data_IF_773312415171
#
_entry.id   IF_773312415171
#
_cell.length_a   1.000
_cell.length_b   1.000
_cell.length_c   1.000
_cell.angle_alpha   90.00
_cell.angle_beta   90.00
_cell.angle_gamma   90.00
#
_symmetry.space_group_name_H-M   'P 1'
#
loop_
_entity.id
_entity.type
_entity.pdbx_description
1 polymer ?
#
# COMPACT_ATOMS: atom_id res chain seq x y z
N UNK A 1 21.13 20.69 61.23
CA UNK A 1 22.45 20.93 60.79
C UNK A 1 23.56 20.17 59.64
N UNK A 2 23.44 21.05 58.41
CA UNK A 2 24.56 21.89 57.92
C UNK A 2 25.80 20.83 57.49
N UNK A 3 25.94 20.88 56.50
CA UNK A 3 27.08 21.09 55.52
C UNK A 3 27.08 20.93 54.55
N UNK A 4 26.76 21.71 53.33
CA UNK A 4 27.15 22.01 51.95
C UNK A 4 28.90 22.30 52.09
N UNK A 5 29.62 21.50 50.75
CA UNK A 5 30.40 22.02 50.23
C UNK A 5 31.37 21.07 49.31
N UNK A 6 31.70 21.49 48.12
CA UNK A 6 32.44 21.39 47.34
C UNK A 6 32.30 21.55 46.13
N UNK A 7 31.61 22.18 44.90
CA UNK A 7 31.97 22.14 43.74
C UNK A 7 33.52 22.42 43.04
N UNK A 8 33.91 21.73 42.32
CA UNK A 8 35.05 21.94 41.02
C UNK A 8 34.89 21.50 40.19
N UNK A 9 34.28 21.94 38.85
CA UNK A 9 35.05 22.07 37.70
C UNK A 9 36.44 22.39 37.19
N UNK A 10 36.72 21.37 36.16
CA UNK A 10 38.01 22.02 34.72
C UNK A 10 37.92 20.57 34.40
N UNK A 11 37.84 20.66 33.22
CA UNK A 11 38.64 20.80 31.50
C UNK A 11 39.28 19.44 31.54
N UNK A 12 38.54 18.97 30.37
CA UNK A 12 39.64 18.59 29.06
C UNK A 12 40.98 17.71 29.06
N UNK A 13 40.59 16.53 28.26
CA UNK A 13 41.83 15.63 28.04
C UNK A 13 41.44 15.33 26.77
N UNK A 14 41.80 15.89 25.72
CA UNK A 14 41.99 15.79 24.10
C UNK A 14 42.68 14.54 23.93
N UNK A 15 42.65 13.30 23.62
CA UNK A 15 43.74 12.33 23.40
C UNK A 15 43.77 12.25 21.77
N UNK A 16 45.06 12.51 21.19
CA UNK A 16 45.77 12.65 20.09
C UNK A 16 46.13 11.24 20.18
N UNK A 17 45.47 10.61 18.98
CA UNK A 17 46.02 9.16 18.16
C UNK A 17 46.41 9.04 16.29
N UNK A 18 47.51 8.50 16.39
CA UNK A 18 48.46 8.90 15.04
C UNK A 18 47.96 7.67 14.13
N UNK A 19 48.07 8.37 12.93
CA UNK A 19 47.81 7.52 11.67
C UNK A 19 47.28 5.98 11.38
N UNK A 20 46.20 6.22 10.38
CA UNK A 20 46.70 5.60 8.93
C UNK A 20 46.07 3.93 9.06
N UNK A 21 45.15 3.45 8.33
CA UNK A 21 45.18 2.11 7.59
C UNK A 21 43.56 1.20 7.56
N UNK A 22 42.99 1.70 6.41
CA UNK A 22 41.99 0.83 5.09
C UNK A 22 40.67 0.24 5.27
N UNK A 23 40.20 0.64 4.79
CA UNK A 23 39.09 -0.59 4.68
C UNK A 23 38.39 -0.85 5.51
N UNK A 24 36.76 -0.54 5.76
CA UNK A 24 35.53 -1.10 4.57
C UNK A 24 34.25 0.21 4.65
N UNK A 25 33.35 0.41 3.63
CA UNK A 25 31.98 0.83 3.48
C UNK A 25 31.36 0.01 4.30
N UNK A 26 31.15 0.35 4.75
CA UNK A 26 29.28 -0.23 5.59
C UNK A 26 28.75 1.42 5.97
N UNK A 27 28.49 2.05 5.37
CA UNK A 27 27.37 3.23 5.79
C UNK A 27 26.22 2.16 6.08
N UNK A 28 25.44 2.42 7.63
CA UNK A 28 24.67 1.54 7.76
C UNK A 28 24.02 2.49 7.48
N UNK A 29 23.13 2.31 6.47
CA UNK A 29 21.42 2.65 6.21
C UNK A 29 20.23 2.21 7.11
N UNK A 30 20.67 2.33 8.74
CA UNK A 30 19.41 2.50 9.36
C UNK A 30 18.05 3.20 8.95
N UNK A 31 17.89 2.28 7.44
CA UNK A 31 16.40 2.76 7.11
C UNK A 31 15.34 1.99 8.69
N UNK A 32 15.18 2.99 9.50
CA UNK A 32 14.32 2.88 10.22
C UNK A 32 12.94 3.57 9.51
N UNK A 33 12.27 1.85 9.09
CA UNK A 33 10.66 2.50 8.36
C UNK A 33 10.41 4.18 9.61
N UNK A 34 10.14 4.96 9.73
CA UNK A 34 9.18 5.93 10.71
C UNK A 34 7.99 5.70 10.20
N UNK A 35 7.63 5.49 9.24
CA UNK A 35 6.14 6.36 8.31
C UNK A 35 4.91 5.17 9.30
N UNK A 36 4.60 5.49 10.12
CA UNK A 36 3.60 5.12 10.84
C UNK A 36 2.98 5.51 12.07
N UNK A 37 3.94 6.42 13.23
CA UNK A 37 4.01 6.75 14.50
C UNK A 37 3.04 7.76 14.29
N UNK A 38 1.44 7.47 14.52
CA UNK A 38 0.50 8.15 14.69
C UNK A 38 0.00 8.00 16.12
N UNK A 39 -0.53 9.13 16.69
CA UNK A 39 -1.06 8.84 17.94
C UNK A 39 -2.92 8.02 17.74
N UNK A 40 -3.00 7.19 18.18
CA UNK A 40 -4.43 7.00 18.25
C UNK A 40 -5.45 6.99 18.79
N UNK A 41 -5.16 8.31 19.68
CA UNK A 41 -6.09 8.80 20.36
C UNK A 41 -6.35 10.22 19.98
N UNK A 42 -5.55 10.41 19.24
CA UNK A 42 -6.29 12.01 18.60
C UNK A 42 -6.88 11.19 17.25
N UNK A 43 -8.17 11.81 17.16
CA UNK A 43 -9.16 10.51 16.17
C UNK A 43 -8.91 11.87 14.80
N UNK A 44 -8.37 13.40 15.13
CA UNK A 44 -8.65 13.76 14.21
C UNK A 44 -6.58 13.84 13.26
N UNK A 45 -5.78 13.54 14.26
CA UNK A 45 -4.73 13.24 14.14
C UNK A 45 -4.94 11.65 12.89
N UNK A 46 -5.62 11.07 13.66
CA UNK A 46 -5.61 9.22 12.78
C UNK A 46 -6.64 9.85 11.22
N UNK A 47 -7.11 10.64 11.19
CA UNK A 47 -7.87 11.26 10.16
C UNK A 47 -6.91 11.62 9.16
N UNK A 48 -6.64 12.69 9.42
CA UNK A 48 -5.13 13.09 8.46
C UNK A 48 -4.06 12.46 7.68
N UNK A 49 -4.09 11.72 9.07
CA UNK A 49 -2.90 10.52 8.20
C UNK A 49 -3.80 9.66 7.46
N UNK A 50 -4.79 9.00 7.57
CA UNK A 50 -5.06 8.02 6.48
C UNK A 50 -5.74 8.92 5.43
N UNK A 51 -6.17 10.03 5.28
CA UNK A 51 -6.48 11.00 4.28
C UNK A 51 -5.66 11.09 3.15
N UNK A 52 -4.08 11.78 4.25
CA UNK A 52 -2.81 11.97 3.81
C UNK A 52 -2.11 10.77 2.33
N UNK A 53 -2.33 9.48 3.54
CA UNK A 53 -2.18 8.32 2.66
C UNK A 53 -2.76 7.71 1.57
N UNK A 54 -3.92 8.40 1.75
CA UNK A 54 -4.85 8.29 0.40
C UNK A 54 -4.65 8.72 -0.81
N UNK A 55 -4.28 9.81 -0.42
CA UNK A 55 -4.31 11.11 -1.26
C UNK A 55 -3.17 10.69 -2.39
N UNK A 56 -1.30 10.44 -1.21
CA UNK A 56 -0.46 10.10 -2.08
C UNK A 56 -0.70 8.95 -2.84
N UNK A 57 -1.34 7.64 -2.19
CA UNK A 57 -1.47 6.65 -3.03
C UNK A 57 -2.33 6.95 -4.76
N UNK A 58 -3.62 7.46 -4.69
CA UNK A 58 -4.07 8.12 -5.44
C UNK A 58 -3.48 8.39 -6.33
N UNK A 59 -3.00 10.13 -6.30
CA UNK A 59 -1.93 10.36 -6.95
C UNK A 59 -0.81 9.62 -7.81
N UNK A 60 -0.41 8.99 -7.24
CA UNK A 60 0.77 7.56 -7.44
C UNK A 60 -0.23 6.52 -8.54
N UNK A 61 -0.76 6.25 -8.45
CA UNK A 61 -2.32 5.23 -8.94
C UNK A 61 -2.05 6.09 -10.30
N UNK A 62 -2.77 7.48 -10.31
CA UNK A 62 -3.29 7.82 -12.07
C UNK A 62 -2.06 8.17 -12.55
N UNK A 63 -1.12 8.15 -11.83
CA UNK A 63 0.33 8.74 -12.40
C UNK A 63 0.99 7.50 -13.30
N UNK A 64 0.95 6.23 -12.22
CA UNK A 64 1.27 5.01 -13.09
C UNK A 64 0.41 4.66 -14.31
N UNK A 65 -1.04 4.77 -14.00
CA UNK A 65 -2.27 4.48 -15.17
C UNK A 65 -1.74 5.41 -16.59
N UNK A 66 -0.94 6.65 -16.25
CA UNK A 66 -0.88 7.64 -17.57
C UNK A 66 0.21 6.94 -17.82
N UNK A 67 0.92 6.73 -17.53
CA UNK A 67 2.26 6.28 -17.85
C UNK A 67 2.19 4.92 -18.67
N UNK A 68 1.08 4.06 -18.47
CA UNK A 68 1.10 2.70 -19.06
C UNK A 68 0.46 2.98 -20.43
N UNK A 69 -0.10 4.57 -20.92
CA UNK A 69 -0.53 4.79 -21.88
C UNK A 69 0.35 5.24 -22.50
N UNK A 70 1.46 5.05 -22.62
CA UNK A 70 2.91 4.79 -23.37
C UNK A 70 3.25 3.96 -23.87
N UNK A 71 3.25 3.03 -22.84
CA UNK A 71 3.58 1.52 -22.87
C UNK A 71 2.55 0.77 -23.65
N UNK A 72 1.48 0.63 -23.60
CA UNK A 72 0.45 -0.39 -24.44
C UNK A 72 -0.30 0.62 -25.46
N UNK A 73 -0.54 -0.68 -26.57
CA UNK A 73 -1.26 -0.46 -27.70
C UNK A 73 -2.54 0.62 -27.32
N UNK A 74 -2.97 1.30 -28.29
CA UNK A 74 -4.75 1.85 -27.98
C UNK A 74 -5.28 0.85 -27.67
N UNK A 75 -5.46 -0.42 -28.21
CA UNK A 75 -6.46 -1.70 -28.01
C UNK A 75 -6.32 -1.69 -26.66
N UNK A 76 -4.96 -2.32 -26.60
CA UNK A 76 -4.58 -2.73 -24.67
C UNK A 76 -5.19 -1.75 -23.76
N UNK A 77 -4.69 -0.52 -23.75
CA UNK A 77 -4.94 1.02 -22.78
C UNK A 77 -6.49 0.45 -22.86
N UNK A 78 -7.39 0.33 -24.13
CA UNK A 78 -8.95 0.79 -23.96
C UNK A 78 -9.32 -0.09 -23.09
N UNK A 79 -8.57 -1.64 -23.01
CA UNK A 79 -9.05 -2.93 -22.34
C UNK A 79 -8.41 -2.53 -20.94
N UNK A 80 -7.33 -2.04 -20.85
CA UNK A 80 -6.84 -1.68 -19.45
C UNK A 80 -7.94 -0.52 -18.53
N UNK A 81 -8.33 0.64 -19.44
CA UNK A 81 -9.10 1.38 -18.77
C UNK A 81 -10.82 0.96 -18.74
N UNK A 82 -11.05 -0.07 -19.08
CA UNK A 82 -12.17 -1.08 -19.13
C UNK A 82 -12.05 -1.78 -17.41
N UNK A 83 -11.02 -2.48 -17.24
CA UNK A 83 -10.20 -3.08 -16.54
C UNK A 83 -10.47 -1.94 -14.69
N UNK A 84 -9.91 -0.53 -15.26
CA UNK A 84 -9.79 0.49 -14.16
C UNK A 84 -11.04 0.86 -13.55
N UNK A 85 -11.96 0.79 -14.95
CA UNK A 85 -12.96 1.15 -14.27
C UNK A 85 -14.48 0.20 -13.51
N UNK A 86 -14.10 -1.22 -13.70
CA UNK A 86 -14.46 -2.43 -12.75
C UNK A 86 -13.63 -2.09 -11.80
N UNK A 87 -12.14 -2.19 -11.50
CA UNK A 87 -11.65 -1.46 -10.17
C UNK A 87 -12.36 -0.83 -9.18
N UNK A 88 -12.58 0.71 -10.09
CA UNK A 88 -13.10 1.79 -8.98
C UNK A 88 -14.03 1.59 -8.63
N UNK A 89 -15.22 0.84 -9.15
CA UNK A 89 -16.33 -0.21 -8.94
C UNK A 89 -16.31 -0.83 -7.67
N UNK A 90 -15.93 -1.54 -7.81
CA UNK A 90 -15.21 -2.49 -6.90
C UNK A 90 -14.32 -1.92 -5.34
N UNK A 91 -13.33 -0.69 -5.83
CA UNK A 91 -12.90 -0.35 -4.58
C UNK A 91 -14.02 1.06 -3.75
N UNK A 92 -15.41 1.48 -4.86
CA UNK A 92 -16.07 2.68 -4.03
C UNK A 92 -17.03 1.50 -3.32
N UNK A 93 -17.34 0.15 -3.72
CA UNK A 93 -18.44 -0.91 -3.03
C UNK A 93 -17.35 -1.51 -1.75
N UNK A 94 -16.33 -1.50 -1.78
CA UNK A 94 -15.85 -1.97 -0.85
C UNK A 94 -15.24 -1.15 0.37
N UNK A 95 -15.35 0.17 0.19
CA UNK A 95 -14.61 1.27 0.38
C UNK A 95 -16.25 1.89 1.18
N UNK A 96 -17.48 0.94 1.14
CA UNK A 96 -18.95 2.06 1.12
C UNK A 96 -18.77 1.73 2.89
N UNK A 97 -19.89 3.41 3.30
CA UNK A 97 -20.09 3.66 4.27
C UNK A 97 -21.45 3.55 4.57
N UNK A 98 -22.19 3.38 3.92
CA UNK A 98 -23.53 3.16 3.75
C UNK A 98 -24.15 1.88 4.61
N UNK A 99 -23.57 0.99 4.59
CA UNK A 99 -24.20 -0.21 5.20
C UNK A 99 -24.59 -0.04 7.21
N UNK A 100 -22.98 1.19 7.50
CA UNK A 100 -22.92 1.33 9.17
C UNK A 100 -23.59 2.96 8.88
N UNK A 101 -23.54 3.41 8.36
CA UNK A 101 -24.30 4.94 8.75
C UNK A 101 -25.35 5.29 7.58
N UNK A 102 -26.36 5.81 7.93
CA UNK A 102 -27.36 6.76 7.32
C UNK A 102 -27.35 6.89 5.82
N UNK A 103 -27.88 6.84 4.10
CA UNK A 103 -27.62 6.99 3.03
C UNK A 103 -27.44 8.64 3.03
N UNK A 104 -28.10 9.15 3.97
CA UNK A 104 -28.12 10.61 3.56
C UNK A 104 -26.71 11.34 4.05
N UNK A 105 -25.88 10.53 4.63
CA UNK A 105 -24.55 11.32 5.51
C UNK A 105 -23.57 11.24 4.18
N UNK A 106 -23.04 12.30 3.66
CA UNK A 106 -22.01 12.56 3.07
C UNK A 106 -20.73 11.85 4.14
N UNK A 107 -19.37 11.54 2.98
CA UNK A 107 -18.04 11.38 3.87
C UNK A 107 -17.49 12.72 5.37
N UNK A 108 -17.80 13.51 4.28
CA UNK A 108 -17.32 15.06 5.03
C UNK A 108 -18.23 15.14 6.53
N UNK A 109 -19.30 14.71 6.41
CA UNK A 109 -20.16 15.00 7.77
C UNK A 109 -19.85 14.00 9.07
N UNK A 110 -19.64 12.99 8.81
CA UNK A 110 -19.23 11.64 9.15
C UNK A 110 -18.03 12.27 10.53
N UNK A 111 -17.57 11.61 11.46
CA UNK A 111 -16.94 11.92 12.69
C UNK A 111 -15.48 11.57 12.33
N UNK A 112 -14.33 11.88 12.80
CA UNK A 112 -13.11 11.86 12.07
C UNK A 112 -13.00 9.97 12.45
N UNK A 113 -13.27 9.32 13.66
CA UNK A 113 -13.23 8.11 13.46
C UNK A 113 -13.56 7.16 12.53
N UNK A 114 -15.08 7.37 12.04
CA UNK A 114 -15.59 7.00 10.63
C UNK A 114 -14.81 6.92 9.40
N UNK A 115 -14.20 8.17 9.57
CA UNK A 115 -13.39 8.99 8.04
C UNK A 115 -11.99 8.34 8.06
N UNK A 116 -11.39 8.10 9.34
CA UNK A 116 -10.54 7.12 9.51
C UNK A 116 -10.40 5.74 9.02
N UNK A 117 -11.00 5.15 8.86
CA UNK A 117 -11.61 3.85 8.52
C UNK A 117 -11.64 4.13 6.72
N UNK A 118 -12.77 4.63 6.63
CA UNK A 118 -13.17 5.04 4.96
C UNK A 118 -12.12 5.34 4.62
N UNK A 119 -10.77 6.02 5.02
CA UNK A 119 -9.32 6.54 4.14
C UNK A 119 -8.93 5.15 4.35
N UNK A 120 -8.26 4.83 5.28
CA UNK A 120 -7.97 3.60 5.51
C UNK A 120 -8.20 2.91 4.47
N UNK A 121 -9.13 2.19 4.55
CA UNK A 121 -9.86 1.04 3.34
C UNK A 121 -9.59 1.74 2.06
N UNK A 122 -9.67 2.96 1.18
CA UNK A 122 -9.02 3.44 0.43
C UNK A 122 -7.98 3.37 -0.59
N UNK A 123 -6.94 3.57 0.78
CA UNK A 123 -5.28 3.67 0.93
C UNK A 123 -4.70 2.28 0.78
N UNK A 124 -5.39 1.42 1.78
CA UNK A 124 -4.90 -0.25 1.14
C UNK A 124 -5.52 -0.60 0.22
N UNK A 125 -6.58 -0.26 -0.59
CA UNK A 125 -7.32 -1.02 -1.89
C UNK A 125 -6.64 -0.44 -3.13
N UNK A 126 -6.28 0.85 -2.83
CA UNK A 126 -5.19 1.69 -3.67
C UNK A 126 -3.83 1.33 -3.82
N UNK A 127 -3.66 0.59 -2.63
CA UNK A 127 -1.87 -0.23 -2.58
C UNK A 127 -1.89 -1.05 -3.73
N UNK A 128 -3.11 -2.48 -3.18
CA UNK A 128 -3.13 -3.19 -3.95
C UNK A 128 -2.89 -3.19 -5.86
N UNK A 129 -3.82 -2.01 -5.96
CA UNK A 129 -3.69 -1.82 -7.63
C UNK A 129 -2.36 -1.35 -8.13
N UNK A 130 -1.81 -0.12 -6.98
CA UNK A 130 -0.10 0.18 -7.51
C UNK A 130 0.31 -0.72 -7.88
N UNK A 131 0.28 -2.00 -6.92
CA UNK A 131 1.57 -3.37 -7.22
C UNK A 131 1.06 -3.85 -8.26
N UNK A 132 -0.09 -3.90 -8.95
CA UNK A 132 -0.82 -4.75 -9.97
C UNK A 132 -0.25 -3.85 -11.26
N UNK A 133 -0.49 -2.42 -11.25
CA UNK A 133 0.34 -1.46 -12.68
C UNK A 133 1.48 -1.27 -12.68
N UNK A 134 2.18 -1.64 -11.17
CA UNK A 134 3.52 -1.81 -11.05
C UNK A 134 4.02 -3.27 -11.97
N UNK A 135 3.24 -4.52 -11.69
CA UNK A 135 3.60 -5.71 -12.31
C UNK A 135 3.26 -5.88 -13.79
N UNK A 136 2.43 -4.52 -14.35
CA UNK A 136 2.17 -4.33 -15.63
C UNK A 136 3.22 -4.37 -16.68
N UNK A 137 4.26 -3.35 -15.68
CA UNK A 137 5.12 -2.74 -16.40
C UNK A 137 6.49 -3.54 -16.18
N UNK A 138 6.72 -3.75 -15.19
CA UNK A 138 8.32 -3.65 -14.62
C UNK A 138 8.15 -5.43 -14.84
N UNK A 139 7.43 -6.37 -14.90
CA UNK A 139 7.08 -7.70 -15.32
C UNK A 139 7.85 -8.48 -13.69
N UNK A 140 8.31 -7.96 -12.83
CA UNK A 140 8.96 -8.52 -11.42
C UNK A 140 8.53 -9.36 -10.90
N UNK A 141 9.31 -10.56 -10.56
CA UNK A 141 8.64 -11.91 -10.65
C UNK A 141 8.64 -11.89 -8.72
N UNK A 142 9.48 -11.39 -8.20
CA UNK A 142 9.60 -11.42 -6.66
C UNK A 142 8.07 -11.84 -6.10
N UNK A 143 7.04 -11.61 -6.80
CA UNK A 143 5.75 -11.07 -6.34
C UNK A 143 5.22 -12.69 -6.37
N UNK A 144 5.60 -12.87 -7.69
CA UNK A 144 5.38 -14.06 -9.03
C UNK A 144 6.44 -15.54 -8.09
N UNK A 145 7.11 -15.13 -7.20
CA UNK A 145 7.73 -16.05 -6.18
C UNK A 145 7.70 -16.27 -4.96
N UNK A 146 6.97 -15.17 -4.90
CA UNK A 146 5.84 -15.35 -3.26
C UNK A 146 4.97 -15.83 -3.60
N UNK A 147 4.39 -16.14 -4.46
CA UNK A 147 2.80 -16.63 -4.67
C UNK A 147 3.04 -18.04 -5.41
N UNK A 148 4.47 -18.38 -5.73
CA UNK A 148 5.19 -19.70 -5.98
C UNK A 148 4.92 -20.49 -4.42
N UNK A 149 5.58 -19.72 -3.71
CA UNK A 149 6.14 -20.24 -2.25
C UNK A 149 4.37 -20.58 -1.64
N UNK A 150 3.68 -19.50 -2.00
CA UNK A 150 2.19 -19.55 -1.10
C UNK A 150 1.13 -20.67 -1.62
N UNK A 151 1.74 -20.93 -2.87
CA UNK A 151 0.84 -22.14 -3.86
C UNK A 151 0.93 -23.36 -2.95
N UNK A 152 2.07 -23.44 -2.30
CA UNK A 152 2.52 -24.80 -1.00
C UNK A 152 1.70 -25.18 0.16
N UNK A 153 1.06 -24.21 0.42
CA UNK A 153 -0.29 -23.92 1.51
C UNK A 153 -1.50 -23.45 0.75
N UNK A 154 -2.89 -24.67 1.10
CA UNK A 154 -3.79 -24.59 1.08
C UNK A 154 -4.29 -23.19 0.58
N UNK A 155 -4.81 -22.93 -0.40
CA UNK A 155 -5.75 -21.77 -0.93
C UNK A 155 -6.37 -21.60 0.47
N UNK A 156 -6.51 -20.46 1.13
CA UNK A 156 -7.48 -19.57 1.58
C UNK A 156 -8.26 -18.81 0.99
N UNK A 157 -9.84 -18.78 1.12
CA UNK A 157 -10.62 -18.01 0.26
C UNK A 157 -9.88 -16.27 1.00
N UNK A 158 -10.23 -15.77 0.37
CA UNK A 158 -10.16 -14.49 0.68
C UNK A 158 -11.36 -13.70 1.10
N UNK A 159 -11.20 -12.84 1.85
CA UNK A 159 -12.28 -12.04 2.06
C UNK A 159 -13.39 -11.15 0.63
N UNK A 160 -12.17 -10.98 -0.28
CA UNK A 160 -12.64 -10.66 -1.71
C UNK A 160 -13.03 -11.86 -2.50
N UNK A 161 -13.19 -12.75 -1.98
CA UNK A 161 -13.81 -14.16 -3.09
C UNK A 161 -15.38 -14.11 -2.95
N UNK A 162 -15.96 -13.49 -1.88
CA UNK A 162 -17.56 -13.14 -1.51
C UNK A 162 -17.75 -11.58 -2.26
N UNK A 163 -16.92 -11.09 -2.71
CA UNK A 163 -17.28 -9.56 -3.52
C UNK A 163 -17.57 -10.19 -5.04
N UNK A 164 -18.82 -9.94 -5.33
CA UNK A 164 -19.07 -10.01 -6.82
C UNK A 164 -18.49 -9.44 -7.73
N UNK A 165 -18.32 -7.31 -7.17
CA UNK A 165 -17.70 -7.01 -7.84
C UNK A 165 -15.84 -6.72 -8.17
N UNK A 166 -15.56 -7.26 -6.85
CA UNK A 166 -13.85 -8.16 -7.09
C UNK A 166 -13.70 -9.06 -8.20
N UNK A 167 -14.98 -10.25 -8.19
CA UNK A 167 -14.73 -11.03 -9.16
C UNK A 167 -14.83 -10.58 -10.50
N UNK A 168 -15.96 -9.70 -10.71
CA UNK A 168 -16.12 -9.39 -11.95
C UNK A 168 -14.61 -8.47 -12.47
N UNK A 169 -14.05 -7.71 -11.46
CA UNK A 169 -13.15 -6.63 -11.84
C UNK A 169 -11.74 -7.67 -12.04
N UNK A 170 -11.30 -8.95 -11.11
CA UNK A 170 -10.42 -9.58 -11.18
C UNK A 170 -10.20 -10.31 -12.32
N UNK A 171 -12.02 -10.91 -12.89
CA UNK A 171 -11.57 -12.04 -13.82
C UNK A 171 -11.76 -10.75 -14.47
N UNK A 172 -11.78 -9.46 -15.40
CA UNK A 172 -11.50 -8.72 -16.00
C UNK A 172 -9.80 -8.61 -16.27
N UNK A 173 -9.25 -8.38 -15.34
CA UNK A 173 -7.92 -7.96 -15.51
C UNK A 173 -6.87 -8.80 -15.47
N UNK A 174 -7.29 -10.68 -15.07
CA UNK A 174 -6.53 -11.51 -15.58
C UNK A 174 -6.83 -12.30 -16.83
N UNK A 175 -8.11 -11.26 -17.73
CA UNK A 175 -8.62 -11.54 -18.92
C UNK A 175 -7.02 -10.69 -20.00
N UNK A 176 -7.87 -9.60 -19.32
CA UNK A 176 -6.54 -8.92 -19.79
C UNK A 176 -4.75 -9.56 -19.99
N UNK A 177 -4.62 -9.41 -18.61
CA UNK A 177 -3.44 -9.86 -18.26
C UNK A 177 -2.56 -11.22 -19.17
N UNK A 178 -3.54 -12.12 -19.11
CA UNK A 178 -3.87 -13.55 -20.11
C UNK A 178 -3.36 -13.14 -21.77
N UNK A 179 -3.71 -12.03 -21.68
CA UNK A 179 -3.68 -11.23 -23.62
C UNK A 179 -2.42 -10.42 -23.93
N UNK A 180 -1.82 -9.51 -22.60
CA UNK A 180 -1.18 -8.96 -22.69
C UNK A 180 0.29 -9.61 -22.40
N UNK A 181 0.41 -10.19 -21.36
CA UNK A 181 1.79 -10.68 -20.81
C UNK A 181 1.35 -12.42 -20.82
N UNK A 182 0.34 -12.82 -21.36
CA UNK A 182 0.37 -14.17 -21.55
C UNK A 182 0.16 -15.07 -19.71
N UNK A 183 -0.19 -14.01 -19.00
CA UNK A 183 -0.29 -15.40 -17.61
C UNK A 183 -1.04 -15.95 -17.31
N UNK A 184 -0.90 -17.04 -17.24
CA UNK A 184 -2.13 -17.98 -16.72
C UNK A 184 -3.09 -17.17 -16.16
N UNK A 185 -4.62 -18.04 -16.55
CA UNK A 185 -5.79 -17.16 -15.72
C UNK A 185 -5.74 -17.73 -14.22
N UNK A 186 -5.42 -18.61 -13.96
CA UNK A 186 -5.22 -19.69 -12.49
C UNK A 186 -4.59 -18.53 -11.79
N UNK A 187 -3.15 -18.16 -11.91
CA UNK A 187 -1.82 -17.77 -11.52
C UNK A 187 -2.49 -16.28 -11.07
N UNK A 188 -2.67 -15.72 -12.08
CA UNK A 188 -3.30 -14.08 -11.97
C UNK A 188 -4.06 -13.96 -11.03
N UNK A 189 -5.44 -15.05 -10.48
CA UNK A 189 -6.38 -15.34 -10.01
C UNK A 189 -5.60 -15.21 -8.37
N UNK A 190 -5.22 -16.04 -8.40
CA UNK A 190 -4.11 -16.23 -6.91
C UNK A 190 -3.42 -14.97 -6.48
N UNK A 191 -2.83 -14.57 -7.58
CA UNK A 191 -2.01 -12.66 -7.06
C UNK A 191 -3.03 -12.52 -7.00
N UNK A 192 -4.63 -11.63 -7.64
CA UNK A 192 -4.95 -11.35 -7.35
C UNK A 192 -5.92 -11.15 -5.59
N UNK A 193 -6.08 -12.38 -5.64
CA UNK A 193 -5.98 -12.65 -3.79
C UNK A 193 -5.42 -12.18 -2.71
N UNK A 194 -3.83 -12.78 -3.59
CA UNK A 194 -3.31 -12.44 -2.33
C UNK A 194 -2.83 -11.08 -1.97
N UNK A 195 -2.71 -9.90 -3.10
CA UNK A 195 -3.07 -8.23 -3.30
C UNK A 195 -3.84 -8.37 -2.06
N UNK A 196 -5.65 -8.84 -2.19
CA UNK A 196 -6.74 -8.28 -1.45
C UNK A 196 -7.00 -9.17 -0.37
N UNK A 197 -5.86 -9.84 -0.32
CA UNK A 197 -5.85 -11.08 1.36
C UNK A 197 -5.68 -10.38 2.77
N UNK A 198 -4.58 -9.38 2.50
CA UNK A 198 -4.60 -8.10 3.68
C UNK A 198 -5.26 -7.58 3.97
N UNK A 199 -6.38 -7.23 2.86
CA UNK A 199 -7.61 -6.09 3.70
C UNK A 199 -8.33 -7.21 4.30
N UNK A 200 -7.68 -6.85 5.32
CA UNK A 200 -8.72 -7.20 6.60
C UNK A 200 -9.25 -5.76 7.32
N UNK A 201 -10.32 -5.67 6.40
CA UNK A 201 -11.34 -4.57 7.06
C UNK A 201 -12.27 -4.47 7.43
#
# INVERSE_FOLDING_TARGET
MSKESNEMSRKGYQCRWVLAGILAVFGGFSSAHSDDLVNPDDLNELYRHYFKKYETKDAALNEKYRALQSVLSADEFSQLKSVQRAWVKFKEDLCDHHPYFSDDFAVSELDPSAKSIIYLCLAEVTEARLLELAYITSHETELAYTLYAYKNKTPQASPADQNALWQAYADKNCQFLSTYLKENRIDCMERQRFYYSVLQL
#
